data_IF_661544417051
#
_entry.id   IF_661544417051
#
_cell.length_a   1.000
_cell.length_b   1.000
_cell.length_c   1.000
_cell.angle_alpha   90.00
_cell.angle_beta   90.00
_cell.angle_gamma   90.00
#
_symmetry.space_group_name_H-M   'P 1'
#
loop_
_entity.id
_entity.type
_entity.pdbx_description
1 polymer ?
#
# COMPACT_ATOMS: atom_id res chain seq x y z
N UNK A 1 12.11 -2.92 -13.61
CA UNK A 1 13.43 -2.90 -12.80
C UNK A 1 13.48 -2.83 -11.41
N UNK A 2 14.82 -4.00 -10.49
CA UNK A 2 14.84 -3.61 -9.21
C UNK A 2 14.86 -2.54 -8.94
N UNK A 3 13.83 -1.78 -7.61
CA UNK A 3 13.65 -0.68 -7.42
C UNK A 3 15.08 -0.31 -6.86
N UNK A 4 15.28 0.93 -7.11
CA UNK A 4 16.34 1.72 -6.40
C UNK A 4 16.55 1.78 -4.39
N UNK A 5 17.37 1.22 -3.84
CA UNK A 5 17.38 0.99 -2.84
C UNK A 5 17.07 2.12 -1.85
N UNK A 6 16.96 3.68 -2.23
CA UNK A 6 16.91 4.61 -1.30
C UNK A 6 15.16 4.58 -1.96
N UNK A 7 14.52 4.35 -2.25
CA UNK A 7 12.82 4.17 -3.00
C UNK A 7 12.66 3.11 -1.86
N UNK A 8 13.24 1.96 -1.52
CA UNK A 8 12.70 0.85 -0.74
C UNK A 8 12.72 1.58 1.00
N UNK A 9 14.16 2.04 1.21
CA UNK A 9 14.57 2.42 2.66
C UNK A 9 13.47 3.69 2.78
N UNK A 10 13.01 4.35 2.35
CA UNK A 10 12.26 5.40 2.09
C UNK A 10 10.88 4.71 2.91
N UNK A 11 10.12 3.80 1.73
CA UNK A 11 9.04 3.63 1.87
C UNK A 11 9.31 2.22 3.39
N UNK A 12 9.64 1.34 3.96
CA UNK A 12 10.14 0.91 4.73
C UNK A 12 10.16 1.47 6.22
N UNK A 13 10.52 2.96 5.77
CA UNK A 13 10.93 4.01 6.84
C UNK A 13 9.15 4.84 6.78
N UNK A 14 8.91 4.90 6.02
CA UNK A 14 7.27 5.71 5.98
C UNK A 14 6.14 4.70 6.64
N UNK A 15 6.11 3.87 6.52
CA UNK A 15 5.45 2.52 6.61
C UNK A 15 5.78 2.07 7.91
N UNK A 16 7.10 1.60 8.78
CA UNK A 16 7.46 1.18 9.66
C UNK A 16 7.35 -0.45 9.21
N UNK A 17 7.68 -0.68 8.04
CA UNK A 17 7.73 -2.42 7.38
C UNK A 17 8.81 -2.99 6.56
N UNK A 18 9.53 -3.97 7.40
CA UNK A 18 10.40 -4.46 6.76
C UNK A 18 9.83 -5.61 5.40
N UNK A 19 10.41 -4.81 4.48
CA UNK A 19 10.49 -5.51 2.79
C UNK A 19 11.59 -6.43 2.44
N UNK A 20 12.92 -6.64 3.72
CA UNK A 20 13.63 -7.65 2.88
C UNK A 20 13.47 -8.85 2.70
N UNK A 21 12.63 -9.63 3.25
CA UNK A 21 12.06 -10.66 2.81
C UNK A 21 10.98 -11.03 1.30
N UNK A 22 10.92 -9.61 0.54
CA UNK A 22 10.99 -9.31 -0.66
C UNK A 22 12.05 -9.14 -1.72
N UNK A 23 11.66 -9.13 -3.17
CA UNK A 23 12.50 -8.54 -4.04
C UNK A 23 11.08 -7.33 -4.89
N UNK A 24 12.16 -6.40 -4.46
CA UNK A 24 11.42 -4.84 -4.40
C UNK A 24 11.60 -4.39 -6.17
N UNK A 25 10.65 -4.22 -7.31
CA UNK A 25 10.74 -4.14 -8.32
C UNK A 25 9.67 -2.45 -8.39
N UNK A 26 10.57 -1.78 -9.57
CA UNK A 26 10.16 -0.60 -9.65
C UNK A 26 9.90 -0.04 -11.34
N UNK A 27 9.00 0.61 -11.68
CA UNK A 27 7.92 0.68 -12.79
C UNK A 27 7.70 2.24 -13.06
N UNK A 28 8.49 3.40 -13.16
CA UNK A 28 8.12 4.66 -12.85
C UNK A 28 7.55 4.62 -11.19
N UNK A 29 6.19 5.50 -11.49
CA UNK A 29 5.94 5.83 -10.26
C UNK A 29 5.08 4.54 -9.24
N UNK A 30 5.14 3.24 -9.66
CA UNK A 30 5.39 1.90 -8.95
C UNK A 30 5.82 1.21 -8.31
N UNK A 31 5.86 1.01 -7.04
CA UNK A 31 6.82 -0.87 -6.10
C UNK A 31 6.24 -1.88 -6.14
N UNK A 32 6.29 -2.56 -6.47
CA UNK A 32 5.76 -4.07 -6.63
C UNK A 32 6.57 -4.65 -5.58
N UNK A 33 5.98 -5.62 -5.09
CA UNK A 33 6.89 -6.31 -4.45
C UNK A 33 6.30 -8.13 -4.69
N UNK A 34 7.39 -8.78 -5.03
CA UNK A 34 7.32 -10.10 -5.26
C UNK A 34 8.14 -11.61 -4.54
N UNK A 35 8.29 -12.37 -4.37
CA UNK A 35 8.85 -13.13 -3.77
C UNK A 35 10.42 -13.12 -4.13
N UNK A 36 11.44 -13.28 -3.50
CA UNK A 36 12.69 -13.27 -4.34
C UNK A 36 13.42 -14.40 -5.13
N UNK A 37 12.55 -15.52 -4.93
CA UNK A 37 11.94 -16.39 -6.33
C UNK A 37 12.35 -15.91 -7.20
N UNK A 38 11.15 -14.67 -7.78
CA UNK A 38 11.88 -13.93 -8.87
C UNK A 38 12.58 -13.62 -9.56
N UNK A 39 13.37 -12.89 -8.26
CA UNK A 39 14.63 -12.43 -8.76
C UNK A 39 15.60 -13.10 -9.32
N UNK A 40 15.64 -14.74 -8.50
CA UNK A 40 16.59 -15.40 -8.16
C UNK A 40 16.68 -16.51 -10.04
N UNK A 41 15.23 -16.80 -9.57
CA UNK A 41 14.93 -17.85 -11.26
C UNK A 41 14.18 -17.05 -12.53
N UNK A 42 14.08 -15.75 -12.24
CA UNK A 42 13.34 -15.22 -13.51
C UNK A 42 14.23 -14.40 -14.10
N UNK A 43 14.29 -13.38 -13.26
CA UNK A 43 15.55 -12.33 -13.99
C UNK A 43 17.17 -12.44 -13.69
N UNK A 44 17.99 -12.79 -12.92
CA UNK A 44 19.38 -13.49 -12.88
C UNK A 44 19.45 -14.42 -13.17
N UNK A 45 18.93 -15.03 -13.61
CA UNK A 45 19.29 -16.33 -14.93
C UNK A 45 20.29 -16.66 -15.40
N UNK A 46 21.67 -17.49 -15.24
CA UNK A 46 22.21 -17.41 -16.82
C UNK A 46 21.97 -18.17 -18.17
N UNK A 47 21.86 -17.32 -18.77
CA UNK A 47 21.01 -17.35 -20.52
C UNK A 47 22.51 -17.67 -21.39
N UNK A 48 22.68 -18.90 -22.02
CA UNK A 48 23.05 -19.56 -22.83
C UNK A 48 23.28 -18.01 -24.38
N UNK A 49 24.63 -17.93 -24.92
CA UNK A 49 24.79 -16.98 -26.00
C UNK A 49 24.68 -18.45 -27.20
N UNK A 50 24.58 -17.65 -28.31
CA UNK A 50 24.68 -18.23 -29.76
C UNK A 50 25.94 -18.82 -30.15
N UNK A 51 26.90 -18.54 -29.27
CA UNK A 51 28.40 -18.86 -29.44
C UNK A 51 28.95 -19.68 -28.26
N UNK A 52 28.08 -20.04 -27.62
CA UNK A 52 28.60 -20.90 -26.09
C UNK A 52 28.95 -20.71 -25.14
N UNK A 53 29.00 -19.04 -24.89
CA UNK A 53 29.35 -18.08 -24.11
C UNK A 53 27.39 -18.35 -23.15
N UNK A 54 28.63 -17.68 -22.07
CA UNK A 54 27.40 -17.53 -21.19
C UNK A 54 26.53 -16.03 -20.69
N UNK A 55 25.85 -15.75 -20.92
CA UNK A 55 25.36 -13.64 -19.91
C UNK A 55 24.94 -14.07 -18.78
N UNK A 56 24.94 -13.42 -17.75
CA UNK A 56 24.34 -14.06 -16.07
C UNK A 56 24.63 -12.52 -15.69
N UNK A 57 23.95 -12.74 -14.10
CA UNK A 57 24.06 -11.92 -13.12
C UNK A 57 23.32 -10.97 -13.70
N UNK A 58 23.48 -9.45 -13.38
CA UNK A 58 23.10 -8.12 -14.01
C UNK A 58 22.82 -8.14 -15.03
N UNK A 59 23.75 -7.80 -16.36
CA UNK A 59 24.21 -7.79 -17.72
C UNK A 59 23.18 -8.49 -18.72
N UNK A 60 22.15 -9.35 -18.50
CA UNK A 60 21.31 -9.64 -19.95
C UNK A 60 20.19 -10.05 -19.13
N UNK A 61 18.82 -10.00 -19.35
CA UNK A 61 17.93 -10.30 -18.65
C UNK A 61 16.96 -11.13 -20.12
N UNK A 62 16.66 -12.16 -19.96
CA UNK A 62 16.33 -12.82 -20.89
C UNK A 62 14.54 -12.60 -21.14
N UNK A 63 13.75 -11.86 -19.87
CA UNK A 63 12.51 -12.23 -19.43
C UNK A 63 12.58 -10.51 -19.90
N UNK A 64 11.48 -9.85 -20.71
CA UNK A 64 11.05 -8.40 -20.55
C UNK A 64 9.67 -8.36 -19.62
N UNK A 65 9.80 -8.03 -18.20
CA UNK A 65 8.96 -8.00 -17.71
C UNK A 65 8.21 -7.34 -17.16
N UNK A 66 6.86 -7.19 -18.15
CA UNK A 66 5.65 -5.92 -18.04
C UNK A 66 4.94 -5.58 -16.15
N UNK A 67 5.03 -6.68 -15.67
CA UNK A 67 4.99 -7.06 -13.86
C UNK A 67 5.05 -7.62 -13.32
N UNK A 68 5.90 -7.62 -12.05
CA UNK A 68 6.33 -8.53 -11.15
C UNK A 68 5.49 -8.44 -9.87
N UNK A 69 4.90 -9.42 -9.61
CA UNK A 69 4.72 -9.53 -8.29
C UNK A 69 3.39 -8.52 -8.19
N UNK A 70 2.68 -8.32 -6.85
CA UNK A 70 1.72 -7.38 -5.99
C UNK A 70 2.12 -6.06 -6.15
N UNK A 71 1.23 -5.32 -6.48
CA UNK A 71 1.49 -3.44 -7.01
C UNK A 71 1.24 -2.67 -5.42
N UNK A 72 2.27 -2.82 -4.33
CA UNK A 72 2.19 -2.47 -3.29
C UNK A 72 2.35 -0.69 -2.94
N UNK A 73 2.80 -0.38 -3.69
CA UNK A 73 3.02 1.23 -3.58
C UNK A 73 2.85 2.29 -4.73
N UNK A 74 2.30 3.22 -4.25
CA UNK A 74 2.49 4.27 -5.90
C UNK A 74 2.52 5.46 -5.15
N UNK A 75 3.94 6.07 -6.18
CA UNK A 75 4.51 7.79 -5.67
C UNK A 75 3.22 8.48 -6.22
N UNK A 76 2.37 9.31 -5.80
CA UNK A 76 1.80 10.69 -5.85
C UNK A 76 1.49 11.97 -5.45
N UNK A 77 1.95 13.07 -6.22
CA UNK A 77 2.35 13.86 -5.81
C UNK A 77 3.37 13.45 -4.46
N UNK A 78 4.25 13.25 -4.75
CA UNK A 78 5.97 13.10 -4.28
C UNK A 78 5.68 12.58 -2.78
N UNK A 79 4.56 11.78 -2.46
CA UNK A 79 4.49 10.82 -1.51
C UNK A 79 3.66 9.64 -1.90
N UNK A 80 4.57 8.33 -0.96
CA UNK A 80 4.29 6.65 -1.23
C UNK A 80 2.82 6.65 -1.01
N UNK A 81 1.75 6.21 -1.56
CA UNK A 81 0.36 5.62 -0.98
C UNK A 81 0.45 4.03 -1.44
N UNK A 82 0.31 3.49 0.08
CA UNK A 82 -0.05 1.73 -0.03
C UNK A 82 -1.24 2.02 -1.14
N UNK A 83 -1.20 0.83 -2.02
CA UNK A 83 -2.49 0.12 -2.73
C UNK A 83 -3.12 -0.39 -1.91
N UNK A 84 -4.60 -0.40 -1.89
CA UNK A 84 -5.91 -0.93 -1.08
C UNK A 84 -5.21 -2.66 -1.43
N UNK A 85 -4.84 -3.22 -2.46
CA UNK A 85 -4.78 -4.33 -2.76
C UNK A 85 -3.35 -5.06 -2.27
N UNK A 86 -2.40 -4.40 -1.64
CA UNK A 86 -1.65 -4.50 -0.59
C UNK A 86 -1.81 -4.53 0.80
N UNK A 87 -2.86 -4.15 1.51
CA UNK A 87 -3.12 -3.63 2.92
C UNK A 87 -4.10 -4.86 3.12
N UNK A 88 -4.30 -6.34 2.18
CA UNK A 88 -4.51 -7.37 2.40
C UNK A 88 -3.72 -8.58 2.52
N UNK A 89 -2.52 -8.10 2.04
CA UNK A 89 -1.45 -8.53 2.41
C UNK A 89 -0.41 -8.56 3.47
N UNK A 90 -0.14 -6.92 3.44
CA UNK A 90 0.59 -6.23 4.92
C UNK A 90 0.16 -5.40 5.73
N UNK A 91 -1.16 -5.21 5.83
CA UNK A 91 -1.69 -4.71 6.32
C UNK A 91 -1.80 -4.30 7.98
N UNK A 92 -1.21 -5.79 8.41
CA UNK A 92 -1.02 -6.31 9.62
C UNK A 92 0.59 -5.57 10.19
N UNK A 93 1.41 -5.44 8.90
CA UNK A 93 2.33 -5.66 9.18
C UNK A 93 3.34 -3.92 9.21
N UNK A 94 2.50 -3.13 8.93
CA UNK A 94 2.67 -1.89 9.06
C UNK A 94 2.79 -1.28 10.69
N UNK A 95 3.89 -0.49 10.77
CA UNK A 95 3.90 0.01 12.32
C UNK A 95 3.86 1.65 12.27
N UNK A 96 4.40 2.10 11.36
CA UNK A 96 4.27 3.68 11.17
C UNK A 96 2.83 4.09 10.22
N UNK A 97 3.24 5.51 10.70
CA UNK A 97 2.26 5.89 9.51
C UNK A 97 0.71 5.41 9.23
N UNK A 98 -0.02 4.87 10.48
CA UNK A 98 -0.94 4.24 10.79
C UNK A 98 -1.32 4.74 12.26
N UNK A 99 -2.85 4.52 12.42
CA UNK A 99 -3.56 5.40 13.52
C UNK A 99 -4.22 4.04 13.88
N UNK A 100 -4.89 3.96 15.40
CA UNK A 100 -5.95 3.37 15.51
C UNK A 100 -7.09 4.11 15.96
N UNK A 101 -8.09 4.01 15.23
CA UNK A 101 -9.16 4.44 15.74
C UNK A 101 -10.60 3.43 16.23
N UNK A 102 -11.48 4.27 16.46
CA UNK A 102 -12.59 3.06 17.25
C UNK A 102 -13.67 3.13 15.59
N UNK A 103 -14.55 1.93 16.08
CA UNK A 103 -15.29 0.77 14.82
C UNK A 103 -16.30 2.08 13.90
N UNK A 104 -16.58 2.79 14.98
CA UNK A 104 -17.91 3.93 15.18
C UNK A 104 -17.46 4.98 13.80
N UNK A 105 -16.32 5.27 14.13
CA UNK A 105 -15.50 6.48 13.32
C UNK A 105 -14.76 5.93 12.28
N UNK A 106 -14.60 4.46 11.97
CA UNK A 106 -14.26 3.87 10.92
C UNK A 106 -15.46 4.03 9.98
N UNK A 107 -16.40 3.58 10.51
CA UNK A 107 -18.05 3.34 9.53
C UNK A 107 -18.32 5.16 9.69
N UNK A 108 -17.73 6.17 9.94
CA UNK A 108 -17.92 7.37 9.83
C UNK A 108 -17.28 7.85 8.57
N UNK A 109 -15.96 7.49 8.29
CA UNK A 109 -15.13 7.30 7.30
C UNK A 109 -15.87 6.94 5.99
N UNK A 110 -16.47 5.56 6.06
CA UNK A 110 -16.68 4.82 5.45
C UNK A 110 -18.13 5.68 4.50
N UNK A 111 -18.85 6.22 5.31
CA UNK A 111 -20.00 6.86 5.21
C UNK A 111 -19.74 8.33 4.58
N UNK A 112 -18.71 9.04 4.19
CA UNK A 112 -18.05 10.01 3.40
C UNK A 112 -18.02 11.11 4.38
N UNK A 113 -17.93 11.10 5.44
CA UNK A 113 -17.36 11.95 6.83
C UNK A 113 -16.30 12.57 6.49
N UNK A 114 -15.79 13.35 6.50
CA UNK A 114 -14.15 13.67 5.76
C UNK A 114 -14.09 14.85 6.74
N UNK A 115 -13.39 14.96 8.13
CA UNK A 115 -13.78 15.42 9.22
C UNK A 115 -12.06 16.83 8.39
N UNK A 116 -12.66 18.07 9.43
CA UNK A 116 -10.85 18.94 9.42
C UNK A 116 -10.08 17.95 10.15
N UNK A 117 -8.31 18.05 10.24
CA UNK A 117 -7.86 17.30 10.63
C UNK A 117 -7.77 18.02 12.38
N UNK A 118 -7.79 18.67 12.48
CA UNK A 118 -8.36 18.91 14.33
C UNK A 118 -9.52 18.55 14.94
N UNK A 119 -11.01 18.63 14.41
CA UNK A 119 -11.84 17.97 14.57
C UNK A 119 -11.59 16.46 14.64
N UNK A 120 -11.19 15.87 13.65
CA UNK A 120 -10.59 14.53 13.77
C UNK A 120 -9.72 14.10 15.25
N UNK A 121 -8.70 14.98 15.37
CA UNK A 121 -7.63 14.86 16.48
C UNK A 121 -8.34 14.82 17.81
N UNK A 122 -9.37 15.88 17.95
CA UNK A 122 -10.53 15.84 19.08
C UNK A 122 -11.38 14.79 18.97
N UNK A 123 -11.84 13.76 18.18
CA UNK A 123 -12.76 12.71 18.37
C UNK A 123 -11.57 11.54 18.63
N UNK A 124 -10.17 11.30 18.08
CA UNK A 124 -9.57 10.06 18.15
C UNK A 124 -8.48 10.22 19.57
N UNK A 125 -8.60 11.13 20.38
CA UNK A 125 -7.69 11.32 21.33
C UNK A 125 -5.76 10.90 20.81
N UNK A 126 -5.81 11.29 19.67
CA UNK A 126 -4.58 11.07 18.57
C UNK A 126 -3.67 13.02 19.14
N UNK A 127 -2.99 12.73 19.04
CA UNK A 127 -1.43 14.18 19.24
C UNK A 127 -1.64 14.90 18.01
N UNK A 128 -1.26 14.18 16.82
CA UNK A 128 -0.61 14.36 15.88
C UNK A 128 -0.66 13.30 14.91
N UNK A 129 -1.00 13.73 13.44
CA UNK A 129 -0.94 13.16 12.35
C UNK A 129 -0.31 13.66 11.06
N UNK A 130 0.99 12.95 10.73
CA UNK A 130 1.49 12.73 9.15
C UNK A 130 0.56 13.42 8.16
N UNK A 131 1.02 14.50 7.35
CA UNK A 131 0.55 14.90 6.35
C UNK A 131 0.69 13.76 5.31
N UNK A 132 -0.31 14.13 4.40
CA UNK A 132 0.02 13.04 3.16
C UNK A 132 -0.68 11.59 3.47
N UNK A 133 -0.29 10.89 2.42
CA UNK A 133 -0.60 9.22 2.48
C UNK A 133 -0.94 8.69 4.09
N UNK A 134 -1.86 8.02 4.80
CA UNK A 134 -1.85 7.58 5.78
C UNK A 134 -2.49 6.71 6.08
N UNK A 135 -2.82 5.54 7.06
CA UNK A 135 -3.49 4.54 7.53
C UNK A 135 -4.27 4.68 8.46
N UNK A 136 -5.41 4.17 8.32
CA UNK A 136 -6.06 4.25 9.62
C UNK A 136 -6.60 2.62 9.71
N UNK A 137 -6.62 2.34 10.83
CA UNK A 137 -6.76 1.25 11.31
C UNK A 137 -8.21 0.72 12.37
N UNK A 138 -8.76 -0.29 12.17
CA UNK A 138 -9.60 -0.38 13.57
C UNK A 138 -10.17 -1.92 13.36
N UNK A 139 -10.76 -2.40 14.81
CA UNK A 139 -11.09 -3.77 14.84
C UNK A 139 -12.68 -4.04 14.57
N UNK A 140 -13.01 -4.52 13.63
CA UNK A 140 -14.03 -5.06 12.99
C UNK A 140 -14.72 -6.57 13.39
N UNK A 141 -15.85 -6.74 13.15
CA UNK A 141 -16.28 -8.21 13.74
C UNK A 141 -15.58 -9.12 12.75
N UNK A 142 -14.05 -9.25 12.02
CA UNK A 142 -14.05 -10.40 11.39
C UNK A 142 -12.12 -10.13 11.50
N UNK A 143 -12.31 -8.81 12.33
CA UNK A 143 -10.49 -8.68 12.73
C UNK A 143 -10.39 -7.39 12.62
N UNK A 144 -9.28 -7.38 12.30
CA UNK A 144 -8.38 -5.90 12.22
C UNK A 144 -8.25 -5.64 10.73
N UNK A 145 -9.14 -4.25 10.39
CA UNK A 145 -9.27 -3.48 8.91
C UNK A 145 -8.14 -2.58 9.14
N UNK A 146 -7.70 -2.25 7.91
CA UNK A 146 -7.18 -1.31 7.56
C UNK A 146 -7.44 -0.47 6.61
N UNK A 147 -7.51 0.88 6.19
CA UNK A 147 -8.21 1.64 4.44
C UNK A 147 -6.49 2.73 4.84
N UNK A 148 -5.93 3.20 3.66
CA UNK A 148 -5.81 4.33 3.58
C UNK A 148 -6.51 5.99 3.44
N UNK A 149 -6.14 6.78 3.88
CA UNK A 149 -6.59 7.69 3.99
C UNK A 149 -5.76 9.33 3.36
N UNK A 150 -6.03 10.24 2.94
CA UNK A 150 -5.46 11.39 2.82
C UNK A 150 -5.78 12.40 3.89
N UNK A 151 -4.19 12.94 4.63
CA UNK A 151 -4.65 13.52 5.48
C UNK A 151 -3.91 15.01 4.67
N UNK A 152 -4.50 16.26 4.47
CA UNK A 152 -3.91 17.89 4.23
C UNK A 152 -5.27 18.66 5.27
N UNK A 153 -5.72 19.54 4.37
CA UNK A 153 -6.93 20.05 5.65
C UNK A 153 -7.95 19.19 6.36
N UNK A 154 -8.20 18.06 5.29
CA UNK A 154 -9.04 17.46 5.79
C UNK A 154 -8.71 15.69 6.02
N UNK A 155 -9.25 15.36 6.57
CA UNK A 155 -9.03 13.70 6.77
C UNK A 155 -10.32 13.02 5.74
N UNK A 156 -9.28 12.58 4.27
CA UNK A 156 -10.24 11.50 3.52
C UNK A 156 -10.03 10.40 3.19
N UNK A 157 -11.44 9.70 2.72
CA UNK A 157 -11.11 8.63 2.32
C UNK A 157 -9.84 8.41 0.70
N UNK A 158 -8.83 7.20 0.57
CA UNK A 158 -8.50 6.99 -0.41
C UNK A 158 -8.43 5.80 -1.04
N UNK A 159 -9.89 5.27 -0.66
CA UNK A 159 -10.20 3.90 -1.48
C UNK A 159 -11.27 3.94 -2.17
N UNK A 160 -11.43 3.56 -3.39
CA UNK A 160 -12.52 3.40 -4.52
C UNK A 160 -13.70 3.08 -4.09
N UNK A 161 -14.62 3.18 -4.68
CA UNK A 161 -16.35 2.69 -4.55
C UNK A 161 -16.20 1.58 -4.45
N UNK A 162 -15.76 0.90 -5.22
CA UNK A 162 -15.67 -0.77 -5.22
C UNK A 162 -15.28 -1.12 -3.64
N UNK A 163 -14.62 -0.52 -3.47
CA UNK A 163 -13.63 -1.09 -2.32
C UNK A 163 -14.38 -0.54 -1.15
N UNK A 164 -15.44 0.68 -0.84
CA UNK A 164 -15.91 0.48 -0.09
C UNK A 164 -17.10 0.36 0.21
N UNK A 165 -18.04 -0.38 -0.64
CA UNK A 165 -18.99 -1.18 -1.59
C UNK A 165 -19.05 -2.46 -0.26
N UNK A 166 -17.70 -2.77 -0.66
CA UNK A 166 -17.38 -4.43 0.01
C UNK A 166 -17.12 -4.07 1.23
N UNK A 167 -16.38 -3.10 1.90
CA UNK A 167 -16.34 -2.76 3.33
C UNK A 167 -17.63 -2.56 4.28
N UNK A 168 -18.48 -1.35 3.47
CA UNK A 168 -19.40 -1.45 3.86
C UNK A 168 -20.92 -2.51 3.68
N UNK A 169 -20.60 -3.36 2.74
CA UNK A 169 -21.67 -4.76 2.58
C UNK A 169 -21.28 -5.41 3.69
N UNK A 170 -19.90 -5.90 4.35
CA UNK A 170 -19.81 -6.50 5.43
C UNK A 170 -19.87 -5.93 6.85
N UNK A 171 -20.70 -4.66 6.70
CA UNK A 171 -20.99 -4.15 7.79
C UNK A 171 -22.68 -4.14 7.93
N UNK A 172 -23.08 -4.18 6.82
CA UNK A 172 -24.71 -4.17 6.53
C UNK A 172 -24.74 -2.99 5.91
N UNK A 173 -24.21 -1.84 5.97
CA UNK A 173 -24.40 -0.88 5.13
C UNK A 173 -25.01 -1.00 3.60
N UNK A 174 -25.60 0.01 3.50
CA UNK A 174 -26.13 0.33 1.90
C UNK A 174 -25.10 0.32 1.14
N UNK A 175 -25.29 0.33 -0.69
CA UNK A 175 -24.42 0.71 -1.25
C UNK A 175 -24.01 2.15 -1.24
N UNK A 176 -22.91 2.70 -1.83
CA UNK A 176 -22.31 3.93 -1.37
C UNK A 176 -23.26 4.70 -2.69
N UNK A 177 -23.22 3.94 -3.87
CA UNK A 177 -23.83 4.49 -4.78
C UNK A 177 -25.45 4.71 -5.21
N UNK A 178 -26.16 3.93 -3.99
CA UNK A 178 -27.58 4.07 -3.48
C UNK A 178 -27.62 5.56 -2.23
N UNK A 179 -26.74 6.28 -2.15
CA UNK A 179 -26.18 7.53 -1.37
C UNK A 179 -26.54 9.01 -2.08
N UNK A 180 -26.04 8.76 -3.25
CA UNK A 180 -25.99 9.60 -4.42
C UNK A 180 -26.96 10.05 -4.99
#
# INVERSE_FOLDING_TARGET
MLADPDVVDHVEHMYGIDLSDHSCWQRGKRLNLAPPLVLDRLFRPKSPTNKGDVWGGDSFHPVRVVHAGLPAFTLKKDSWRSRQEALYALGERFQSNVARISADLFVRLLCGWAPLVEDFLATTEMSELNTGAFLIRSELPWGEETISVWVGARVTLMIDTNEQNILRHKLNLPWRDEEE
#
